data_IF_035033723792
#
_entry.id   IF_035033723792
#
_cell.length_a   1.000
_cell.length_b   1.000
_cell.length_c   1.000
_cell.angle_alpha   90.00
_cell.angle_beta   90.00
_cell.angle_gamma   90.00
#
_symmetry.space_group_name_H-M   'P 1'
#
loop_
_entity.id
_entity.type
_entity.pdbx_description
1 polymer ?
#
# COMPACT_ATOMS: atom_id res chain seq x y z
N UNK A 1 4.67 -42.83 -26.30
CA UNK A 1 4.86 -43.72 -25.11
C UNK A 1 5.53 -44.38 -25.05
N UNK A 2 6.42 -45.26 -26.34
CA UNK A 2 7.31 -45.81 -26.45
C UNK A 2 8.64 -45.72 -26.38
N UNK A 3 9.15 -44.10 -25.97
CA UNK A 3 10.53 -43.74 -26.28
C UNK A 3 11.27 -43.43 -24.37
N UNK A 4 10.23 -43.80 -23.09
CA UNK A 4 10.30 -43.76 -21.75
C UNK A 4 10.35 -44.75 -21.06
N UNK A 5 9.72 -46.10 -21.59
CA UNK A 5 9.59 -46.93 -20.81
C UNK A 5 10.61 -47.51 -19.97
N UNK A 6 12.02 -47.71 -20.49
CA UNK A 6 13.63 -47.57 -19.62
C UNK A 6 13.62 -46.61 -18.63
N UNK A 7 12.81 -45.65 -17.97
CA UNK A 7 12.88 -44.32 -16.96
C UNK A 7 11.44 -45.02 -16.17
N UNK A 8 10.63 -46.14 -16.36
CA UNK A 8 9.42 -46.31 -15.57
C UNK A 8 9.52 -48.01 -15.08
N UNK A 9 8.93 -47.82 -13.94
CA UNK A 9 8.53 -49.06 -12.76
C UNK A 9 7.36 -49.42 -13.02
N UNK A 10 6.72 -50.12 -13.37
CA UNK A 10 5.53 -50.68 -13.48
C UNK A 10 4.89 -51.18 -12.41
N UNK A 11 3.74 -51.22 -12.01
CA UNK A 11 3.41 -52.12 -10.79
C UNK A 11 1.63 -51.85 -11.37
N UNK A 12 1.35 -53.24 -11.49
CA UNK A 12 -0.04 -53.01 -12.04
C UNK A 12 0.11 -52.02 -13.09
N UNK A 13 -1.61 -51.21 -12.68
CA UNK A 13 -1.84 -49.74 -13.76
C UNK A 13 -1.46 -48.89 -13.43
N UNK A 14 -0.25 -48.58 -12.04
CA UNK A 14 0.37 -47.26 -12.14
C UNK A 14 1.79 -47.81 -12.65
N UNK A 15 2.22 -46.37 -13.51
CA UNK A 15 3.74 -46.38 -13.62
C UNK A 15 4.40 -45.57 -12.53
N UNK A 16 5.57 -45.78 -11.67
CA UNK A 16 6.40 -45.23 -11.09
C UNK A 16 8.23 -44.91 -12.06
N UNK A 17 8.71 -43.78 -11.65
CA UNK A 17 9.81 -43.65 -11.52
C UNK A 17 10.78 -44.14 -11.37
N UNK A 18 11.48 -44.54 -12.46
CA UNK A 18 12.55 -46.07 -11.76
C UNK A 18 13.48 -45.27 -10.96
N UNK A 19 13.62 -46.24 -9.53
CA UNK A 19 14.65 -45.95 -8.42
C UNK A 19 14.24 -44.97 -7.46
N UNK A 20 12.61 -45.15 -7.91
CA UNK A 20 11.62 -43.41 -6.74
C UNK A 20 10.21 -44.35 -6.59
N UNK A 21 10.16 -43.61 -5.58
CA UNK A 21 8.32 -44.32 -4.95
C UNK A 21 7.12 -43.23 -5.48
N UNK A 22 7.91 -42.91 -6.61
CA UNK A 22 7.09 -41.31 -7.18
C UNK A 22 5.85 -41.92 -8.04
N UNK A 23 4.90 -41.71 -8.17
CA UNK A 23 3.95 -42.10 -9.68
C UNK A 23 4.34 -40.97 -10.75
N UNK A 24 4.53 -41.61 -12.01
CA UNK A 24 4.69 -41.18 -12.90
C UNK A 24 3.72 -40.47 -13.32
N UNK A 25 3.39 -39.35 -13.58
CA UNK A 25 2.13 -38.73 -14.25
C UNK A 25 2.07 -38.55 -16.22
N UNK A 26 1.02 -39.39 -17.00
CA UNK A 26 1.13 -38.96 -18.49
C UNK A 26 1.73 -37.55 -18.95
N UNK A 27 1.90 -37.76 -20.00
CA UNK A 27 1.21 -36.22 -20.85
C UNK A 27 -0.02 -36.19 -21.07
N UNK A 28 -0.72 -36.37 -20.03
CA UNK A 28 -2.33 -35.98 -19.99
C UNK A 28 -2.89 -34.78 -19.14
N UNK A 29 -2.80 -33.59 -20.28
CA UNK A 29 -3.08 -32.17 -19.58
C UNK A 29 -4.29 -32.38 -18.34
N UNK A 30 -5.81 -33.19 -18.62
CA UNK A 30 -6.29 -32.74 -17.61
C UNK A 30 -6.33 -33.48 -16.22
N UNK A 31 -5.14 -34.64 -16.21
CA UNK A 31 -4.80 -35.23 -15.00
C UNK A 31 -3.62 -34.34 -14.77
N UNK A 32 -3.28 -33.65 -15.47
CA UNK A 32 -2.06 -32.67 -14.84
C UNK A 32 -2.36 -31.50 -14.14
N UNK A 33 -3.24 -30.96 -15.04
CA UNK A 33 -4.47 -29.70 -14.28
C UNK A 33 -5.11 -29.58 -13.09
N UNK A 34 -5.80 -30.76 -12.95
CA UNK A 34 -6.46 -31.49 -11.59
C UNK A 34 -5.33 -31.89 -10.44
N UNK A 35 -3.90 -31.79 -11.05
CA UNK A 35 -3.43 -32.22 -9.57
C UNK A 35 -2.37 -30.67 -9.23
N UNK A 36 -2.52 -30.08 -10.43
CA UNK A 36 -2.07 -28.17 -9.98
C UNK A 36 -2.88 -27.82 -9.18
N UNK A 37 -4.67 -27.90 -9.59
CA UNK A 37 -5.47 -27.62 -8.33
C UNK A 37 -5.58 -27.77 -7.40
N UNK A 38 -5.69 -28.74 -7.07
CA UNK A 38 -5.71 -30.02 -6.03
C UNK A 38 -4.30 -28.98 -4.71
N UNK A 39 -3.15 -28.74 -5.34
CA UNK A 39 -2.33 -28.17 -4.50
C UNK A 39 -2.02 -27.12 -4.40
N UNK A 40 -2.86 -26.32 -5.12
CA UNK A 40 -2.89 -24.90 -5.44
C UNK A 40 -3.60 -24.32 -4.71
N UNK A 41 -5.26 -24.83 -5.44
CA UNK A 41 -6.47 -24.44 -5.19
C UNK A 41 -7.64 -24.38 -4.20
N UNK A 42 -7.51 -25.37 -3.40
CA UNK A 42 -7.82 -26.05 -2.30
C UNK A 42 -7.41 -25.24 -1.26
N UNK A 43 -8.95 -24.73 -0.57
CA UNK A 43 -8.74 -23.68 1.09
C UNK A 43 -7.45 -24.05 1.42
N UNK A 44 -6.83 -25.49 1.67
CA UNK A 44 -6.08 -25.78 2.66
C UNK A 44 -4.28 -25.64 2.21
N UNK A 45 -5.12 -25.44 0.44
CA UNK A 45 -3.33 -25.65 0.00
C UNK A 45 -2.81 -23.69 0.08
N UNK A 46 -3.75 -22.72 0.44
CA UNK A 46 -3.75 -21.23 0.80
C UNK A 46 -3.15 -20.65 -0.85
N UNK A 47 -2.81 -21.21 -1.82
CA UNK A 47 -2.14 -20.81 -2.89
C UNK A 47 -0.62 -20.16 -3.14
N UNK A 48 -0.46 -21.29 -2.27
CA UNK A 48 1.26 -21.20 -1.95
C UNK A 48 1.95 -20.53 -3.50
N UNK A 49 3.13 -19.97 -3.31
CA UNK A 49 4.14 -19.94 -4.58
C UNK A 49 4.43 -21.21 -5.27
N UNK A 50 4.74 -21.36 -6.66
CA UNK A 50 5.29 -22.25 -7.25
C UNK A 50 6.17 -23.26 -6.71
N UNK A 51 7.21 -22.71 -5.66
CA UNK A 51 8.09 -23.60 -4.96
C UNK A 51 7.42 -24.82 -4.17
N UNK A 52 6.84 -23.88 -3.27
CA UNK A 52 6.12 -25.10 -2.35
C UNK A 52 4.79 -25.94 -2.97
N UNK A 53 4.52 -25.24 -4.18
CA UNK A 53 3.33 -26.11 -4.69
C UNK A 53 4.02 -27.52 -5.26
N UNK A 54 5.20 -26.74 -6.32
CA UNK A 54 5.99 -27.93 -6.64
C UNK A 54 7.05 -28.91 -5.91
N UNK A 55 7.07 -28.51 -4.55
CA UNK A 55 7.60 -29.71 -3.27
C UNK A 55 6.21 -30.52 -2.92
N UNK A 56 5.11 -29.98 -2.78
CA UNK A 56 4.31 -30.48 -2.67
C UNK A 56 3.39 -31.70 -3.17
N UNK A 57 3.64 -31.14 -4.54
CA UNK A 57 3.56 -32.33 -5.63
C UNK A 57 3.93 -33.56 -5.80
N UNK A 58 5.77 -32.76 -5.65
CA UNK A 58 6.59 -33.92 -6.02
C UNK A 58 7.19 -34.56 -4.98
N UNK A 59 6.33 -34.47 -3.72
CA UNK A 59 6.51 -35.99 -2.90
C UNK A 59 5.76 -37.40 -3.54
N UNK A 60 4.90 -37.08 -4.08
CA UNK A 60 4.09 -38.21 -4.69
C UNK A 60 4.01 -38.51 -6.13
N UNK A 61 4.37 -37.29 -6.62
CA UNK A 61 4.20 -37.60 -8.33
C UNK A 61 5.56 -36.85 -9.40
N UNK A 62 5.41 -37.06 -9.91
CA UNK A 62 7.10 -36.84 -11.11
C UNK A 62 6.23 -36.90 -12.34
N UNK A 63 6.47 -35.90 -13.15
CA UNK A 63 6.72 -35.66 -14.46
C UNK A 63 7.58 -34.83 -15.08
N UNK A 64 7.94 -34.98 -16.49
CA UNK A 64 9.46 -34.32 -17.26
C UNK A 64 8.93 -32.75 -17.58
N UNK A 65 9.50 -31.41 -16.82
CA UNK A 65 9.21 -30.14 -17.15
C UNK A 65 8.04 -30.02 -16.32
N UNK A 66 7.75 -31.14 -14.79
CA UNK A 66 6.84 -29.99 -13.58
C UNK A 66 6.82 -28.81 -13.34
N UNK A 67 8.24 -28.43 -12.86
CA UNK A 67 8.55 -26.83 -12.81
C UNK A 67 8.19 -26.07 -13.64
N UNK A 68 8.27 -26.11 -14.08
CA UNK A 68 7.65 -25.17 -16.12
C UNK A 68 6.52 -25.10 -15.97
N UNK A 69 5.70 -26.66 -15.68
CA UNK A 69 3.97 -26.65 -15.88
C UNK A 69 3.42 -25.97 -14.24
N UNK A 70 3.86 -26.01 -13.33
CA UNK A 70 3.89 -25.64 -11.55
C UNK A 70 4.01 -23.94 -11.54
N UNK A 71 5.08 -23.62 -12.16
CA UNK A 71 5.43 -22.14 -12.63
C UNK A 71 4.18 -21.50 -13.42
N UNK A 72 3.87 -21.75 -14.75
CA UNK A 72 3.25 -21.43 -15.47
C UNK A 72 1.55 -21.43 -14.83
N UNK A 73 1.07 -22.31 -13.86
CA UNK A 73 -0.30 -22.46 -12.88
C UNK A 73 -0.14 -21.38 -12.15
N UNK A 74 0.42 -21.44 -11.67
CA UNK A 74 0.66 -20.76 -10.21
C UNK A 74 1.04 -18.79 -10.98
N UNK A 75 1.68 -18.86 -11.83
CA UNK A 75 1.74 -17.24 -12.82
C UNK A 75 0.20 -16.96 -13.02
N UNK A 76 -0.63 -17.68 -14.04
CA UNK A 76 -1.93 -17.73 -14.41
C UNK A 76 -2.99 -17.75 -13.41
N UNK A 77 -2.67 -17.96 -11.88
CA UNK A 77 -3.67 -17.77 -10.87
C UNK A 77 -4.06 -16.33 -10.64
N UNK A 78 -5.13 -16.00 -10.95
CA UNK A 78 -5.89 -14.52 -10.54
C UNK A 78 -5.99 -14.24 -9.67
N UNK A 79 -6.49 -15.13 -8.17
CA UNK A 79 -6.19 -14.56 -7.06
C UNK A 79 -4.94 -14.24 -6.38
N UNK A 80 -3.73 -15.12 -6.74
CA UNK A 80 -2.62 -14.92 -6.56
C UNK A 80 -2.12 -14.08 -6.83
N UNK A 81 -2.19 -13.01 -8.57
CA UNK A 81 -2.23 -12.01 -8.78
C UNK A 81 -2.45 -10.34 -8.88
N UNK A 82 -3.91 -10.96 -7.97
CA UNK A 82 -4.28 -9.62 -7.33
C UNK A 82 -4.06 -9.70 -6.21
N UNK A 83 -3.36 -10.76 -5.44
CA UNK A 83 -3.08 -10.59 -3.78
C UNK A 83 -1.75 -10.02 -3.55
N UNK A 84 -0.84 -10.38 -4.79
CA UNK A 84 0.28 -10.25 -4.97
C UNK A 84 0.73 -8.88 -4.72
N UNK A 85 1.13 -7.67 -3.60
CA UNK A 85 1.31 -6.49 -3.82
C UNK A 85 2.45 -6.01 -4.94
N UNK A 86 2.65 -5.32 -5.71
CA UNK A 86 3.53 -4.24 -6.21
C UNK A 86 4.67 -4.58 -6.52
N UNK A 87 5.60 -5.40 -6.70
CA UNK A 87 7.23 -5.24 -6.51
C UNK A 87 7.45 -4.50 -7.55
N UNK A 88 6.71 -3.18 -8.01
CA UNK A 88 7.54 -1.77 -8.48
C UNK A 88 8.35 -1.49 -7.64
N UNK A 89 10.08 -1.28 -8.10
CA UNK A 89 10.72 -0.48 -7.37
C UNK A 89 10.66 0.70 -6.26
N UNK A 90 10.60 0.68 -5.21
CA UNK A 90 10.19 2.15 -4.67
C UNK A 90 10.13 3.25 -4.97
N UNK A 91 8.96 3.87 -5.27
CA UNK A 91 9.53 5.28 -5.50
C UNK A 91 11.00 5.82 -4.91
N UNK A 92 11.60 6.41 -5.81
CA UNK A 92 13.16 6.78 -5.22
C UNK A 92 13.43 7.67 -3.79
N UNK A 93 14.53 7.02 -3.58
CA UNK A 93 14.72 8.18 -2.67
C UNK A 93 14.13 8.92 -1.87
N UNK A 94 13.21 9.93 -1.34
CA UNK A 94 12.34 10.91 -0.74
C UNK A 94 13.58 11.53 -0.57
N UNK A 95 13.56 12.99 -1.95
CA UNK A 95 13.99 14.09 -1.57
C UNK A 95 14.09 14.41 -0.10
N UNK A 96 14.77 14.22 0.53
CA UNK A 96 14.74 15.74 2.01
C UNK A 96 14.31 16.83 1.28
N UNK A 97 13.76 17.58 1.94
CA UNK A 97 13.04 18.82 1.60
C UNK A 97 14.73 19.64 2.35
N UNK A 98 14.79 20.58 1.80
CA UNK A 98 16.14 21.40 2.03
C UNK A 98 15.78 21.96 3.29
N UNK A 99 17.04 22.16 4.62
CA UNK A 99 16.67 22.37 5.55
C UNK A 99 16.95 24.04 6.16
N UNK A 100 15.71 24.56 6.11
CA UNK A 100 15.51 26.05 6.28
C UNK A 100 16.47 26.82 7.30
N UNK A 101 17.34 27.72 6.75
CA UNK A 101 17.74 28.64 7.51
C UNK A 101 17.25 29.65 8.20
N UNK A 102 16.19 30.29 8.31
CA UNK A 102 15.74 31.14 9.03
C UNK A 102 14.08 30.45 9.19
N UNK A 103 13.34 30.42 10.46
CA UNK A 103 12.15 30.90 11.12
C UNK A 103 11.51 31.10 10.02
N UNK A 104 10.12 30.36 10.04
CA UNK A 104 9.43 30.77 8.83
C UNK A 104 9.50 30.41 7.47
N UNK A 105 11.10 29.99 6.79
CA UNK A 105 10.81 29.88 5.45
C UNK A 105 10.28 28.65 5.42
N UNK A 106 10.10 27.01 6.00
CA UNK A 106 9.32 26.45 5.87
C UNK A 106 8.81 26.10 6.49
N UNK A 107 7.31 25.42 6.37
CA UNK A 107 6.41 25.15 7.30
C UNK A 107 5.30 24.27 6.60
N UNK A 108 5.28 22.93 8.12
CA UNK A 108 4.24 21.90 7.39
C UNK A 108 2.76 22.43 7.94
N UNK A 109 1.60 22.28 7.38
CA UNK A 109 0.36 22.00 7.68
C UNK A 109 0.04 20.77 7.72
N UNK A 110 -0.88 20.21 9.28
CA UNK A 110 -1.80 18.77 9.33
C UNK A 110 -2.93 19.56 9.84
N UNK A 111 -3.62 18.39 9.81
CA UNK A 111 -5.26 18.96 10.27
C UNK A 111 -5.24 17.03 11.43
N UNK A 112 -5.92 17.96 12.60
CA UNK A 112 -6.09 16.49 13.62
C UNK A 112 -7.79 16.73 13.38
N UNK A 113 -8.48 15.92 13.36
CA UNK A 113 -9.91 15.45 12.47
C UNK A 113 -10.58 14.86 13.42
N UNK A 114 -12.29 14.57 13.52
CA UNK A 114 -12.46 13.45 14.36
C UNK A 114 -12.96 14.33 15.93
N UNK A 115 -12.44 15.33 16.08
CA UNK A 115 -12.68 16.26 17.56
C UNK A 115 -14.12 16.25 18.19
N UNK A 116 -14.47 15.87 19.25
CA UNK A 116 -15.47 15.92 19.61
C UNK A 116 -15.98 17.69 19.68
N UNK A 117 -17.15 17.74 18.34
CA UNK A 117 -17.63 19.30 18.37
C UNK A 117 -17.90 20.22 19.96
N UNK A 118 -16.63 21.31 19.65
CA UNK A 118 -16.45 22.55 20.44
C UNK A 118 -18.62 23.52 20.76
N UNK A 119 -18.68 23.77 21.66
CA UNK A 119 -19.97 24.84 21.63
C UNK A 119 -19.66 25.69 20.69
N UNK A 120 -18.81 25.95 20.02
CA UNK A 120 -18.55 26.90 18.51
C UNK A 120 -18.53 26.40 17.66
N UNK A 121 -18.87 24.74 17.53
CA UNK A 121 -18.67 24.08 16.20
C UNK A 121 -17.65 23.06 15.52
N UNK A 122 -16.20 23.98 16.17
CA UNK A 122 -15.26 23.58 15.93
C UNK A 122 -15.01 22.17 16.06
N UNK A 123 -14.66 20.91 15.16
CA UNK A 123 -14.58 19.90 14.79
C UNK A 123 -13.22 18.93 14.82
N UNK A 124 -12.10 19.96 14.21
CA UNK A 124 -10.83 19.88 13.99
C UNK A 124 -10.00 20.68 13.87
N UNK A 125 -8.41 20.66 14.69
CA UNK A 125 -7.13 21.41 14.56
C UNK A 125 -6.56 21.57 13.50
N UNK A 126 -6.05 23.01 12.93
CA UNK A 126 -4.85 22.87 11.68
C UNK A 126 -3.60 23.34 12.89
N UNK A 127 -2.86 22.00 12.36
CA UNK A 127 -1.21 22.37 13.16
C UNK A 127 -0.48 23.37 11.86
N UNK A 128 -0.06 24.12 12.34
CA UNK A 128 1.27 25.23 11.49
C UNK A 128 2.26 24.48 12.27
N UNK A 129 3.22 23.86 11.97
CA UNK A 129 4.39 24.08 12.51
C UNK A 129 5.94 24.53 11.63
N UNK A 130 6.47 25.17 12.29
CA UNK A 130 7.35 26.02 11.36
C UNK A 130 8.71 25.01 11.81
N UNK A 131 9.62 24.72 10.51
CA UNK A 131 10.66 23.62 10.70
C UNK A 131 12.07 23.66 10.88
N UNK A 132 12.27 25.29 11.33
CA UNK A 132 13.44 25.49 11.59
C UNK A 132 13.21 25.29 13.50
N UNK A 133 12.30 26.12 14.01
CA UNK A 133 12.51 26.45 15.30
C UNK A 133 11.71 25.37 16.11
N UNK A 134 10.48 24.39 15.15
CA UNK A 134 9.95 23.68 15.64
C UNK A 134 8.46 24.04 16.61
N UNK A 135 8.64 25.31 16.59
CA UNK A 135 7.20 26.59 17.12
C UNK A 135 5.95 25.73 16.31
N UNK A 136 4.68 25.74 16.98
CA UNK A 136 3.55 24.84 16.58
C UNK A 136 2.10 26.24 16.62
N UNK A 137 1.44 26.40 16.24
CA UNK A 137 0.12 26.74 16.00
C UNK A 137 -0.95 26.09 16.24
N UNK A 138 -1.72 26.00 16.74
CA UNK A 138 -3.05 25.10 17.31
C UNK A 138 -4.19 25.56 16.54
N UNK A 139 -5.19 26.08 15.07
CA UNK A 139 -5.76 26.98 15.18
C UNK A 139 -6.99 26.08 15.21
N UNK A 140 -8.05 26.08 15.85
CA UNK A 140 -9.32 25.25 15.46
C UNK A 140 -9.97 25.65 14.90
N UNK A 141 -10.49 24.62 14.43
CA UNK A 141 -11.09 24.93 12.36
C UNK A 141 -12.46 23.46 12.22
N UNK A 142 -13.10 23.23 11.44
CA UNK A 142 -13.94 22.37 11.12
C UNK A 142 -13.60 21.42 9.80
N UNK A 143 -13.83 20.43 9.83
CA UNK A 143 -13.49 19.19 8.89
C UNK A 143 -13.50 19.44 7.99
N UNK A 144 -15.13 20.28 7.55
CA UNK A 144 -15.30 21.12 6.19
C UNK A 144 -14.74 22.08 5.48
N UNK A 145 -13.27 22.50 6.36
CA UNK A 145 -12.58 23.59 5.72
C UNK A 145 -11.63 23.14 4.88
N UNK A 146 -11.20 21.83 4.78
CA UNK A 146 -10.48 21.46 3.45
C UNK A 146 -10.59 21.56 2.32
N UNK A 147 -11.44 22.58 2.08
CA UNK A 147 -11.47 22.84 0.86
C UNK A 147 -10.98 24.51 0.37
N UNK A 148 -9.93 24.83 0.31
CA UNK A 148 -8.92 25.65 -0.70
C UNK A 148 -9.31 27.31 -0.88
N UNK A 149 -10.67 27.66 0.03
CA UNK A 149 -10.95 29.09 0.21
C UNK A 149 -10.48 29.73 1.57
N UNK A 150 -10.47 29.23 2.25
CA UNK A 150 -11.14 30.02 4.09
C UNK A 150 -9.63 30.13 5.10
N UNK A 151 -8.62 29.44 4.59
CA UNK A 151 -7.27 29.45 5.08
C UNK A 151 -6.06 30.87 5.00
N UNK A 152 -6.57 30.93 3.82
CA UNK A 152 -5.32 32.16 3.15
C UNK A 152 -5.70 33.84 4.53
N UNK A 153 -6.81 33.82 4.70
CA UNK A 153 -7.23 35.22 4.78
C UNK A 153 -6.66 35.39 6.80
N UNK A 154 -6.35 34.17 7.48
CA UNK A 154 -6.69 34.22 8.73
C UNK A 154 -5.11 33.99 8.95
N UNK A 155 -4.25 33.20 8.03
CA UNK A 155 -2.49 32.98 8.17
C UNK A 155 -1.91 34.11 7.74
N UNK A 156 -2.18 34.67 7.13
CA UNK A 156 -0.95 36.04 6.16
C UNK A 156 -1.47 37.21 7.15
N UNK A 157 -2.41 37.72 7.63
CA UNK A 157 -2.78 38.87 8.87
C UNK A 157 -2.04 38.53 10.55
N UNK A 158 -2.22 37.03 10.62
CA UNK A 158 -1.60 37.23 12.02
C UNK A 158 0.29 36.60 11.70
N UNK A 159 0.73 36.41 10.97
CA UNK A 159 2.07 35.80 10.47
C UNK A 159 3.11 37.28 10.72
N UNK A 160 2.47 38.49 9.74
CA UNK A 160 2.77 39.56 9.82
C UNK A 160 2.97 40.44 11.25
N UNK A 161 1.86 40.20 12.35
CA UNK A 161 2.10 40.97 13.18
C UNK A 161 2.86 40.50 14.23
N UNK A 162 3.14 39.22 14.13
CA UNK A 162 3.80 38.45 15.23
C UNK A 162 5.03 38.07 15.19
N UNK A 163 5.77 38.89 14.25
CA UNK A 163 7.22 38.89 13.91
C UNK A 163 8.00 40.38 15.17
N UNK A 164 7.03 40.66 15.86
CA UNK A 164 7.31 42.11 16.83
C UNK A 164 7.06 41.66 18.25
N UNK A 165 6.87 40.73 18.76
CA UNK A 165 6.56 40.34 20.27
C UNK A 165 6.93 38.97 20.96
N UNK A 166 7.79 39.35 21.83
CA UNK A 166 7.79 38.41 23.13
C UNK A 166 7.24 38.59 23.83
N UNK A 167 6.36 37.35 24.53
CA UNK A 167 6.54 36.93 25.35
C UNK A 167 5.25 36.36 26.34
N UNK A 168 5.48 35.01 27.11
CA UNK A 168 4.79 34.21 28.30
C UNK A 168 3.93 32.75 27.43
N UNK A 169 4.34 31.47 27.78
CA UNK A 169 3.50 30.61 27.45
C UNK A 169 2.40 30.57 29.01
N UNK A 170 2.13 29.50 28.89
CA UNK A 170 1.58 28.97 29.61
C UNK A 170 1.41 26.87 29.10
N UNK A 171 2.52 26.67 29.67
CA UNK A 171 2.31 25.09 29.48
C UNK A 171 0.97 24.48 30.43
N UNK A 172 0.36 23.03 29.54
CA UNK A 172 -0.06 22.33 30.09
C UNK A 172 0.05 20.83 29.04
N UNK A 173 0.69 19.68 29.31
CA UNK A 173 0.53 18.51 28.60
C UNK A 173 -0.78 17.34 28.74
N UNK A 174 -1.13 16.74 27.70
CA UNK A 174 -1.10 15.58 27.83
C UNK A 174 -1.16 14.57 26.83
N UNK A 175 -0.36 13.34 27.23
CA UNK A 175 -0.43 12.01 26.07
C UNK A 175 -0.47 12.09 24.97
N UNK A 176 -0.15 11.28 24.20
CA UNK A 176 -0.55 10.54 22.71
C UNK A 176 -1.99 9.52 22.98
N UNK A 177 -1.99 9.04 21.76
CA UNK A 177 -1.23 8.99 20.85
C UNK A 177 -2.12 8.56 19.18
N UNK A 178 -1.26 9.00 18.34
CA UNK A 178 -1.77 8.81 16.81
C UNK A 178 -2.74 8.46 15.76
N UNK A 179 -3.43 9.82 15.10
CA UNK A 179 -3.36 8.98 13.52
C UNK A 179 -2.79 9.88 12.19
N UNK A 180 -3.47 9.04 11.27
CA UNK A 180 -2.81 9.31 10.33
C UNK A 180 -2.83 10.86 9.42
N UNK A 181 -1.89 11.54 9.54
CA UNK A 181 -1.74 12.96 8.46
C UNK A 181 -0.90 13.01 7.34
N UNK A 182 -1.14 13.05 6.20
CA UNK A 182 -0.69 13.15 5.17
C UNK A 182 0.16 14.65 5.28
N UNK A 183 1.68 14.91 5.70
CA UNK A 183 2.40 15.94 5.33
C UNK A 183 1.99 16.69 4.13
N UNK A 184 1.89 18.24 4.20
CA UNK A 184 2.03 18.94 3.47
C UNK A 184 3.11 19.71 4.13
N UNK A 185 4.30 20.40 2.70
CA UNK A 185 4.85 21.43 3.30
C UNK A 185 5.33 22.43 1.86
N UNK A 186 5.07 23.70 2.58
CA UNK A 186 5.20 24.77 1.36
C UNK A 186 6.80 25.79 1.95
N UNK A 187 6.89 26.06 0.97
CA UNK A 187 8.55 26.79 1.16
C UNK A 187 7.42 28.24 0.31
N UNK A 188 8.15 29.59 1.35
CA UNK A 188 7.83 30.96 1.16
C UNK A 188 8.19 31.47 -0.14
N UNK A 189 8.59 30.88 -1.29
CA UNK A 189 8.78 31.41 -2.35
C UNK A 189 8.15 31.08 -3.19
N UNK A 190 6.67 30.59 -2.96
CA UNK A 190 5.15 30.81 -3.78
C UNK A 190 4.30 31.68 -3.35
N UNK A 191 4.55 32.74 -2.93
CA UNK A 191 3.80 33.61 -2.66
C UNK A 191 2.84 34.52 -3.60
N UNK A 192 3.64 34.48 -5.11
CA UNK A 192 2.96 35.05 -6.02
C UNK A 192 2.40 34.21 -7.86
N UNK A 193 2.77 32.79 -7.50
CA UNK A 193 2.33 32.60 -8.59
C UNK A 193 1.45 31.41 -8.22
N UNK A 194 0.15 31.10 -8.34
CA UNK A 194 -0.82 30.13 -8.95
C UNK A 194 -0.88 28.73 -7.84
N UNK A 195 -1.33 28.56 -7.30
CA UNK A 195 -1.56 27.01 -6.17
C UNK A 195 -1.64 26.17 -7.57
N UNK A 196 -0.78 25.38 -8.16
CA UNK A 196 -1.41 24.06 -8.67
C UNK A 196 -1.26 22.93 -7.97
N UNK A 197 -2.60 22.62 -7.48
CA UNK A 197 -3.48 21.39 -7.09
C UNK A 197 -3.21 20.27 -8.02
N UNK A 198 -2.63 19.22 -8.61
CA UNK A 198 -2.94 18.61 -9.68
C UNK A 198 -4.04 18.82 -9.58
N UNK A 199 -4.94 18.65 -10.92
CA UNK A 199 -5.98 18.34 -11.34
C UNK A 199 -6.47 17.11 -11.18
N UNK A 200 -7.52 16.34 -10.29
CA UNK A 200 -7.98 15.60 -10.35
C UNK A 200 -8.09 14.64 -11.40
N UNK A 201 -7.40 13.38 -11.81
CA UNK A 201 -7.44 12.46 -13.16
C UNK A 201 -8.65 12.00 -12.93
N UNK A 202 -9.67 12.27 -14.24
CA UNK A 202 -11.23 12.04 -13.87
C UNK A 202 -10.87 10.81 -14.39
N UNK A 203 -11.15 9.61 -13.36
CA UNK A 203 -11.35 8.33 -13.83
C UNK A 203 -12.94 7.99 -13.35
N UNK A 204 -13.94 7.93 -14.02
CA UNK A 204 -14.78 7.34 -13.88
C UNK A 204 -14.61 6.30 -13.07
N UNK A 205 -14.82 5.78 -11.91
CA UNK A 205 -15.30 3.91 -11.57
C UNK A 205 -16.89 4.16 -11.29
N UNK A 206 -17.76 3.31 -12.17
CA UNK A 206 -18.84 3.09 -12.37
C UNK A 206 -19.29 2.53 -11.07
N UNK A 207 -19.98 2.94 -10.13
CA UNK A 207 -21.05 1.99 -8.97
C UNK A 207 -21.54 1.13 -9.49
N UNK A 208 -21.31 -0.36 -8.50
CA UNK A 208 -22.06 -0.79 -8.76
C UNK A 208 -23.61 -0.51 -7.70
N UNK A 209 -25.06 -0.75 -8.00
CA UNK A 209 -26.19 -0.80 -7.44
C UNK A 209 -26.19 -1.99 -6.71
N UNK A 210 -26.53 -1.71 -5.60
CA UNK A 210 -27.34 -2.47 -4.51
C UNK A 210 -28.41 -2.88 -4.54
N UNK A 211 -28.53 -4.34 -5.32
CA UNK A 211 -30.01 -5.16 -5.49
C UNK A 211 -30.74 -5.23 -4.49
N UNK A 212 -32.10 -4.46 -4.27
CA UNK A 212 -32.73 -5.39 -3.29
C UNK A 212 -33.43 -6.78 -3.88
#
# INVERSE_FOLDING_TARGET
LAEKRHLLQWDSDIAYRKGSTKIWVPNYPPLRQLLLEEYHDVLYAGHFGSNKTLTGIAKHYYWPHMADDVQKFVTSCDTCQRMKSSKQKKAGLLQPLPVPEQPWQVVSLDFITGLPPTSSGHDAILVVIDKFSKMGHFIPTHTTARTERQHSSSFVTSSHSMASQPHSFPTETPSSPASSGRNLCLSRDQTRHVIRIPSADRRTDRAPQPNC
#
